data_IF_325871126598
#
_entry.id   IF_325871126598
#
_cell.length_a   1.000
_cell.length_b   1.000
_cell.length_c   1.000
_cell.angle_alpha   90.00
_cell.angle_beta   90.00
_cell.angle_gamma   90.00
#
_symmetry.space_group_name_H-M   'P 1'
#
loop_
_entity.id
_entity.type
_entity.pdbx_description
1 polymer ?
#
# COMPACT_ATOMS: atom_id res chain seq x y z
N UNK A 1 1.87 33.16 -20.66
CA UNK A 1 0.57 32.94 -20.90
C UNK A 1 0.46 31.92 -21.11
N UNK A 2 0.18 30.46 -20.30
CA UNK A 2 -0.86 30.62 -18.66
C UNK A 2 0.45 29.61 -17.91
N UNK A 3 0.93 30.27 -16.55
CA UNK A 3 1.50 28.98 -15.71
C UNK A 3 0.08 28.79 -15.06
N UNK A 4 -0.13 27.48 -15.11
CA UNK A 4 -1.18 26.20 -14.42
C UNK A 4 -1.05 26.14 -13.76
N UNK A 5 -1.21 27.23 -12.50
CA UNK A 5 -0.96 26.86 -11.24
C UNK A 5 -2.13 26.60 -10.11
N UNK A 6 -2.53 25.45 -10.66
CA UNK A 6 -3.52 24.49 -10.02
C UNK A 6 -2.73 23.23 -9.23
N UNK A 7 -1.97 24.41 -7.67
CA UNK A 7 -1.45 23.49 -7.28
C UNK A 7 -2.34 22.32 -6.28
N UNK A 8 -1.09 21.24 -6.06
CA UNK A 8 -1.61 19.87 -5.48
C UNK A 8 -3.57 19.69 -4.92
N UNK A 9 -3.59 20.71 -4.21
CA UNK A 9 -5.06 20.83 -4.04
C UNK A 9 -5.80 20.83 -5.12
N UNK A 10 -5.44 21.83 -6.13
CA UNK A 10 -6.56 22.06 -7.15
C UNK A 10 -6.34 20.50 -8.39
N UNK A 11 -5.73 20.33 -8.18
CA UNK A 11 -5.25 19.06 -9.23
C UNK A 11 -5.86 17.85 -8.66
N UNK A 12 -5.76 17.62 -7.25
CA UNK A 12 -6.26 16.45 -6.65
C UNK A 12 -7.90 16.61 -6.46
N UNK A 13 -8.15 17.79 -6.14
CA UNK A 13 -9.61 17.78 -5.87
C UNK A 13 -10.84 17.64 -6.91
N UNK A 14 -10.34 18.23 -7.84
CA UNK A 14 -11.01 18.13 -9.51
C UNK A 14 -10.97 16.46 -9.62
N UNK A 15 -9.95 15.78 -9.70
CA UNK A 15 -9.72 14.32 -10.27
C UNK A 15 -10.20 13.54 -8.99
N UNK A 16 -9.70 13.48 -7.78
CA UNK A 16 -10.40 12.21 -6.78
C UNK A 16 -11.83 12.62 -6.61
N UNK A 17 -12.69 13.94 -6.57
CA UNK A 17 -13.87 13.85 -6.59
C UNK A 17 -14.30 13.28 -7.88
N UNK A 18 -13.85 13.23 -9.07
CA UNK A 18 -13.99 12.41 -10.30
C UNK A 18 -13.84 11.32 -10.42
N UNK A 19 -12.93 10.52 -10.21
CA UNK A 19 -12.26 8.98 -10.46
C UNK A 19 -12.67 8.50 -8.71
N UNK A 20 -12.87 9.06 -7.46
CA UNK A 20 -12.97 8.38 -6.21
C UNK A 20 -14.43 9.17 -5.95
N UNK A 21 -15.37 9.89 -6.38
CA UNK A 21 -16.59 10.37 -6.09
C UNK A 21 -17.42 9.13 -6.33
N UNK A 22 -17.23 8.17 -6.60
CA UNK A 22 -18.05 6.88 -6.12
C UNK A 22 -18.30 5.80 -4.84
N UNK A 23 -16.34 6.14 -4.71
CA UNK A 23 -15.60 6.06 -3.28
C UNK A 23 -16.11 6.96 -2.24
N UNK A 24 -16.29 7.69 -2.14
CA UNK A 24 -16.53 9.23 -1.50
C UNK A 24 -18.17 9.22 -1.07
N UNK A 25 -19.20 8.57 -2.05
CA UNK A 25 -20.53 8.79 -1.78
C UNK A 25 -20.64 7.30 -0.94
N UNK A 26 -20.79 7.27 0.11
CA UNK A 26 -21.52 6.19 1.41
C UNK A 26 -22.22 4.91 0.75
N UNK A 27 -22.72 5.42 0.10
CA UNK A 27 -23.91 4.81 -0.82
C UNK A 27 -23.89 3.81 -2.24
N UNK A 28 -22.63 3.23 -2.75
CA UNK A 28 -22.29 2.52 -3.53
C UNK A 28 -20.93 1.58 -2.94
N UNK A 29 -21.50 0.66 -3.16
CA UNK A 29 -20.58 -0.50 -2.63
C UNK A 29 -19.43 -0.87 -3.72
N UNK A 30 -18.57 -0.05 -3.62
CA UNK A 30 -17.49 0.08 -4.37
C UNK A 30 -15.97 -1.00 -3.52
N UNK A 31 -15.27 -1.10 -4.90
CA UNK A 31 -14.21 -2.32 -4.46
C UNK A 31 -13.53 -1.34 -3.45
N UNK A 32 -13.40 0.06 -3.27
CA UNK A 32 -12.25 1.12 -2.81
C UNK A 32 -12.70 0.50 -1.24
N UNK A 33 -13.56 0.20 -1.28
CA UNK A 33 -13.96 -0.34 0.68
C UNK A 33 -13.47 -1.15 1.19
N UNK A 34 -12.59 -2.40 0.27
CA UNK A 34 -11.92 -3.69 0.59
C UNK A 34 -11.02 -2.77 1.93
N UNK A 35 -10.24 -1.46 1.41
CA UNK A 35 -9.06 -0.90 2.10
C UNK A 35 -9.34 -0.50 3.31
N UNK A 36 -10.62 0.42 3.32
CA UNK A 36 -11.23 0.89 4.10
C UNK A 36 -11.62 -0.52 5.65
N UNK A 37 -12.40 -1.42 5.40
CA UNK A 37 -12.46 -2.18 5.80
C UNK A 37 -11.07 -3.38 6.69
N UNK A 38 -10.21 -3.19 5.98
CA UNK A 38 -9.24 -3.85 6.61
C UNK A 38 -8.37 -2.76 7.06
N UNK A 39 -8.28 -2.24 6.76
CA UNK A 39 -7.64 -1.35 7.48
C UNK A 39 -8.03 -0.59 8.68
N UNK A 40 -9.76 -0.27 9.05
CA UNK A 40 -10.24 0.03 9.96
C UNK A 40 -10.49 -1.26 11.18
N UNK A 41 -10.32 -2.55 10.22
CA UNK A 41 -10.50 -3.94 11.28
C UNK A 41 -8.90 -3.81 12.44
N UNK A 42 -7.60 -3.52 11.15
CA UNK A 42 -6.21 -3.92 11.97
C UNK A 42 -6.36 -2.73 12.40
N UNK A 43 -6.66 -1.10 12.52
CA UNK A 43 -6.58 -0.36 13.57
C UNK A 43 -7.55 -1.02 14.77
N UNK A 44 -8.70 -1.23 14.85
CA UNK A 44 -8.93 -1.78 15.81
C UNK A 44 -8.69 -2.83 16.68
N UNK A 45 -7.69 -3.94 16.58
CA UNK A 45 -6.76 -4.68 16.98
C UNK A 45 -5.43 -4.70 16.88
N UNK A 46 -4.95 -3.38 16.79
CA UNK A 46 -3.43 -3.07 16.78
C UNK A 46 -2.82 -3.26 18.49
N UNK A 47 -3.23 -3.49 19.15
CA UNK A 47 -3.19 -3.26 20.58
C UNK A 47 -3.58 -4.59 21.07
N UNK A 48 -4.71 -5.10 20.95
CA UNK A 48 -4.86 -6.71 21.22
C UNK A 48 -4.44 -7.54 21.51
N UNK A 49 -4.53 -8.50 21.94
CA UNK A 49 -3.57 -10.06 22.31
C UNK A 49 -4.90 -11.17 21.54
N UNK A 50 -4.87 -11.26 20.20
CA UNK A 50 -5.82 -11.70 19.51
C UNK A 50 -5.91 -13.27 19.74
N UNK A 51 -7.33 -13.70 19.56
CA UNK A 51 -8.05 -14.95 19.61
C UNK A 51 -7.45 -15.50 18.65
N UNK A 52 -7.77 -16.86 18.16
CA UNK A 52 -7.90 -17.58 17.12
C UNK A 52 -8.72 -17.06 15.89
N UNK A 53 -10.20 -16.44 16.90
CA UNK A 53 -11.38 -16.71 15.60
C UNK A 53 -10.38 -15.10 15.04
N UNK A 54 -10.59 -13.93 15.97
CA UNK A 54 -9.75 -12.63 15.28
C UNK A 54 -8.87 -12.65 14.04
N UNK A 55 -7.77 -13.66 14.86
CA UNK A 55 -6.03 -13.95 13.98
C UNK A 55 -7.25 -14.25 12.57
N UNK A 56 -7.95 -15.35 12.44
CA UNK A 56 -8.84 -15.89 11.28
C UNK A 56 -9.37 -14.43 10.64
N UNK A 57 -10.01 -13.76 10.99
CA UNK A 57 -10.82 -12.86 10.55
C UNK A 57 -9.82 -11.81 10.50
N UNK A 58 -8.70 -11.75 10.68
CA UNK A 58 -7.41 -10.46 10.42
C UNK A 58 -7.38 -11.38 9.22
N UNK A 59 -6.76 -12.22 8.53
CA UNK A 59 -6.45 -12.90 7.50
C UNK A 59 -7.62 -13.14 6.61
N UNK A 60 -8.98 -13.31 6.97
CA UNK A 60 -9.76 -12.39 5.61
C UNK A 60 -10.18 -11.55 5.65
N UNK A 61 -9.78 -10.38 5.90
CA UNK A 61 -9.61 -8.84 6.05
C UNK A 61 -8.54 -8.51 5.13
N UNK A 62 -7.31 -9.18 5.16
CA UNK A 62 -5.88 -8.96 4.60
C UNK A 62 -6.20 -9.87 2.90
N UNK A 63 -6.85 -11.00 3.02
CA UNK A 63 -6.85 -11.73 1.95
C UNK A 63 -8.16 -10.80 0.81
N UNK A 64 -8.97 -11.03 1.47
CA UNK A 64 -9.71 -9.77 0.49
C UNK A 64 -9.52 -8.86 -0.07
N UNK A 65 -9.08 -7.61 1.12
CA UNK A 65 -8.16 -6.82 0.15
C UNK A 65 -7.10 -6.70 -0.85
N UNK A 66 -6.32 -7.95 -1.07
CA UNK A 66 -5.45 -7.83 -1.29
C UNK A 66 -5.92 -8.59 -2.81
N UNK A 67 -6.77 -9.31 -2.46
CA UNK A 67 -8.01 -10.03 -3.87
C UNK A 67 -8.22 -8.97 -4.87
N UNK A 68 -9.28 -7.69 -3.98
CA UNK A 68 -10.08 -7.01 -4.42
C UNK A 68 -8.93 -6.25 -5.27
N UNK A 69 -7.72 -6.34 -5.11
CA UNK A 69 -6.74 -5.14 -5.24
C UNK A 69 -6.04 -6.35 -6.55
N UNK A 70 -5.91 -7.17 -6.61
CA UNK A 70 -4.88 -8.35 -7.92
C UNK A 70 -3.97 -8.81 -7.71
N UNK A 71 -3.93 -8.89 -6.14
CA UNK A 71 -2.82 -9.31 -5.64
C UNK A 71 -3.06 -11.41 -5.96
N UNK A 72 -4.16 -11.59 -5.88
CA UNK A 72 -4.60 -13.07 -6.32
C UNK A 72 -4.84 -13.35 -7.45
N UNK A 73 -4.58 -12.94 -8.52
CA UNK A 73 -4.64 -13.59 -10.01
C UNK A 73 -3.14 -13.43 -10.63
N UNK A 74 -3.10 -13.91 -11.85
CA UNK A 74 -2.07 -14.34 -12.49
C UNK A 74 -0.55 -14.82 -12.56
N UNK A 75 0.28 -14.61 -12.11
CA UNK A 75 1.87 -15.24 -11.88
C UNK A 75 1.87 -14.88 -10.60
N UNK A 76 0.93 -14.47 -9.38
CA UNK A 76 1.14 -14.29 -8.49
C UNK A 76 1.21 -15.52 -8.11
N UNK A 77 2.32 -16.00 -6.26
CA UNK A 77 2.70 -16.92 -5.68
C UNK A 77 1.58 -17.65 -4.85
N UNK A 78 0.73 -16.13 -4.68
CA UNK A 78 0.00 -16.02 -3.51
C UNK A 78 -1.69 -16.85 -3.85
N UNK A 79 -1.60 -17.06 -5.13
CA UNK A 79 -2.75 -17.39 -5.79
C UNK A 79 -2.83 -19.24 -5.32
N UNK A 80 -1.92 -19.55 -5.39
CA UNK A 80 -1.63 -21.15 -4.61
C UNK A 80 -2.12 -21.37 -3.66
N UNK A 81 -2.33 -20.38 -2.15
CA UNK A 81 -2.45 -20.33 -1.36
C UNK A 81 -3.60 -19.92 -0.62
N UNK A 82 -4.25 -20.43 0.17
CA UNK A 82 -5.47 -20.32 0.82
C UNK A 82 -5.50 -18.60 1.47
N UNK A 83 -6.59 -18.19 2.22
CA UNK A 83 -6.45 -16.59 3.10
C UNK A 83 -5.72 -16.93 4.39
N UNK A 84 -5.32 -18.32 5.03
CA UNK A 84 -4.74 -17.78 6.30
C UNK A 84 -3.02 -18.37 6.25
N UNK A 85 -3.08 -17.78 4.49
CA UNK A 85 -1.09 -17.71 4.60
C UNK A 85 -0.61 -16.83 5.32
N UNK A 86 -1.66 -15.44 5.60
CA UNK A 86 -0.72 -14.36 6.36
C UNK A 86 -0.69 -14.76 7.49
N UNK A 87 -0.73 -15.32 8.49
CA UNK A 87 -0.89 -15.72 9.87
C UNK A 87 0.09 -15.16 10.64
N UNK A 88 1.67 -15.40 9.97
CA UNK A 88 3.08 -14.74 10.48
C UNK A 88 3.11 -13.19 10.02
N UNK A 89 2.77 -13.03 9.02
CA UNK A 89 2.87 -11.58 8.88
C UNK A 89 2.06 -10.96 9.39
N UNK A 90 0.99 -10.96 9.90
CA UNK A 90 0.00 -10.81 10.93
C UNK A 90 0.35 -10.55 12.59
N UNK A 91 1.25 -11.51 12.74
CA UNK A 91 1.31 -11.31 14.01
C UNK A 91 3.22 -11.00 14.12
N UNK A 92 3.32 -10.38 13.11
CA UNK A 92 4.39 -9.62 12.76
C UNK A 92 4.20 -8.04 12.96
N UNK A 93 3.02 -7.33 12.10
CA UNK A 93 2.70 -6.77 11.87
C UNK A 93 1.56 -5.98 13.51
N UNK A 94 1.66 -6.62 13.90
CA UNK A 94 0.66 -6.60 15.10
C UNK A 94 1.61 -6.50 17.09
N UNK A 95 3.30 -6.56 16.53
CA UNK A 95 4.23 -6.60 17.41
C UNK A 95 3.83 -5.24 17.43
N UNK A 96 4.24 -5.43 19.00
CA UNK A 96 4.95 -4.02 19.92
C UNK A 96 5.86 -2.91 19.14
N UNK A 97 6.80 -3.93 18.74
CA UNK A 97 7.70 -3.24 18.27
C UNK A 97 7.66 -2.10 17.23
N UNK A 98 6.75 -1.97 16.40
CA UNK A 98 6.41 -1.56 15.41
C UNK A 98 5.14 -0.30 15.84
N UNK A 99 4.79 -0.06 17.22
CA UNK A 99 3.44 0.79 17.29
C UNK A 99 3.85 1.85 16.57
N UNK A 100 4.90 2.80 16.81
CA UNK A 100 5.35 4.26 16.48
C UNK A 100 4.72 4.01 15.07
N UNK A 101 4.88 2.97 13.67
CA UNK A 101 4.15 3.49 12.47
C UNK A 101 3.09 3.26 12.12
N UNK A 102 1.78 3.28 13.35
CA UNK A 102 0.70 3.52 13.56
C UNK A 102 0.18 4.92 13.64
N UNK A 103 1.23 5.92 14.19
CA UNK A 103 0.77 7.04 14.25
C UNK A 103 1.52 7.86 13.58
N UNK A 104 2.04 8.11 12.26
CA UNK A 104 2.94 8.69 11.44
C UNK A 104 2.86 10.09 11.62
N UNK A 105 1.77 10.80 11.59
CA UNK A 105 1.47 12.31 11.51
C UNK A 105 1.92 12.99 12.76
N UNK A 106 1.65 11.91 13.89
CA UNK A 106 1.70 12.67 15.27
C UNK A 106 3.58 12.81 15.50
N UNK A 107 4.26 12.08 14.88
CA UNK A 107 5.91 11.61 15.06
C UNK A 107 6.60 11.86 13.93
N UNK A 108 6.15 12.93 13.00
CA UNK A 108 7.35 13.31 11.79
C UNK A 108 8.39 14.05 11.89
N UNK A 109 8.55 14.05 13.20
CA UNK A 109 9.71 14.88 13.63
C UNK A 109 10.85 13.69 14.13
N UNK A 110 10.45 12.10 14.19
CA UNK A 110 11.07 10.86 14.30
C UNK A 110 11.41 10.42 13.07
N UNK A 111 11.13 11.08 11.94
CA UNK A 111 11.46 10.30 10.57
C UNK A 111 12.74 9.28 10.52
N UNK A 112 13.33 9.51 10.94
CA UNK A 112 14.79 8.37 10.92
C UNK A 112 14.13 7.57 11.83
N UNK A 113 13.60 7.32 12.98
CA UNK A 113 13.57 6.35 13.67
C UNK A 113 12.30 5.35 12.89
N UNK A 114 11.38 6.39 12.34
CA UNK A 114 10.25 5.47 12.21
C UNK A 114 11.04 4.75 10.55
N UNK A 115 11.77 5.27 9.95
CA UNK A 115 12.22 4.96 8.74
C UNK A 115 13.20 3.62 8.63
N UNK A 116 14.23 3.68 9.96
CA UNK A 116 15.11 2.45 10.16
C UNK A 116 13.44 1.32 10.89
N UNK A 117 12.94 1.18 11.61
CA UNK A 117 11.78 0.71 12.30
C UNK A 117 10.69 -0.02 11.25
N UNK A 118 10.39 0.79 9.63
CA UNK A 118 9.94 0.46 8.55
C UNK A 118 10.55 -0.18 7.66
N UNK A 119 11.90 -0.26 7.71
CA UNK A 119 12.74 -1.02 6.99
C UNK A 119 13.05 -2.49 7.73
N UNK A 120 13.22 -2.18 9.45
CA UNK A 120 13.09 -3.72 9.94
C UNK A 120 11.43 -4.31 9.46
N UNK A 121 10.52 -3.79 9.30
CA UNK A 121 9.18 -4.63 9.53
C UNK A 121 9.10 -4.93 7.96
N UNK A 122 9.63 -4.10 6.86
CA UNK A 122 9.29 -4.71 5.76
C UNK A 122 10.64 -5.40 5.26
N UNK A 123 11.67 -5.89 6.07
CA UNK A 123 12.58 -6.66 5.85
C UNK A 123 11.73 -8.23 6.07
N UNK A 124 11.41 -8.23 7.43
CA UNK A 124 10.81 -9.55 8.15
C UNK A 124 9.30 -9.53 7.32
N UNK A 125 8.70 -8.56 6.49
CA UNK A 125 7.71 -8.81 6.01
C UNK A 125 8.32 -9.63 4.33
N UNK A 126 8.63 -9.69 4.01
CA UNK A 126 9.48 -9.39 2.65
C UNK A 126 10.30 -11.00 2.83
N UNK A 127 10.69 -11.13 3.69
CA UNK A 127 11.47 -12.90 3.91
C UNK A 127 10.09 -13.91 4.50
N UNK A 128 9.30 -13.54 5.35
CA UNK A 128 8.22 -14.37 5.23
C UNK A 128 7.17 -14.76 3.94
N UNK A 129 7.03 -13.69 2.84
CA UNK A 129 6.76 -13.68 1.78
C UNK A 129 7.57 -14.49 0.46
N UNK A 130 9.26 -14.38 0.81
CA UNK A 130 9.99 -15.50 0.54
C UNK A 130 9.81 -16.73 1.01
N UNK A 131 9.22 -16.78 1.92
CA UNK A 131 9.18 -18.37 2.49
C UNK A 131 7.85 -19.54 2.20
N UNK A 132 6.83 -18.04 1.63
CA UNK A 132 5.45 -18.47 1.40
C UNK A 132 5.58 -19.02 -0.34
N UNK A 133 6.17 -17.93 -0.92
CA UNK A 133 6.88 -18.44 -2.81
C UNK A 133 7.49 -19.75 -2.44
N UNK A 134 8.97 -19.52 -1.67
CA UNK A 134 9.58 -21.03 -1.53
C UNK A 134 8.52 -22.20 -1.34
N UNK A 135 8.19 -22.28 -0.48
CA UNK A 135 6.54 -23.60 0.03
C UNK A 135 5.94 -23.70 -1.05
N UNK A 136 5.81 -22.59 -2.08
CA UNK A 136 4.85 -23.26 -3.40
C UNK A 136 5.77 -23.82 -4.29
N UNK A 137 7.23 -23.73 -4.77
CA UNK A 137 8.20 -24.12 -5.13
C UNK A 137 8.26 -26.07 -5.26
N UNK A 138 8.24 -25.63 -3.94
CA UNK A 138 8.85 -27.38 -3.22
C UNK A 138 7.81 -28.27 -2.92
N UNK A 139 6.48 -27.97 -3.16
CA UNK A 139 5.42 -28.84 -3.01
C UNK A 139 5.20 -29.79 -4.05
N UNK A 140 4.84 -30.95 -3.58
CA UNK A 140 4.59 -32.01 -5.34
C UNK A 140 3.08 -31.38 -6.29
N UNK A 141 2.15 -30.81 -5.13
CA UNK A 141 0.92 -30.99 -6.22
C UNK A 141 1.17 -29.45 -6.87
N UNK A 142 1.91 -28.99 -6.81
CA UNK A 142 2.44 -28.37 -7.87
C UNK A 142 4.20 -27.92 -8.81
N UNK A 143 4.12 -29.51 -8.99
CA UNK A 143 5.28 -29.79 -10.25
C UNK A 143 3.92 -29.09 -11.45
N UNK A 144 5.10 -28.29 -12.16
CA UNK A 144 4.67 -27.98 -13.58
C UNK A 144 3.80 -26.83 -13.25
N UNK A 145 3.65 -25.92 -12.52
CA UNK A 145 2.87 -24.61 -12.16
C UNK A 145 4.11 -23.53 -12.04
N UNK A 146 5.38 -24.31 -11.36
CA UNK A 146 6.57 -23.53 -10.74
C UNK A 146 6.94 -22.87 -12.44
N UNK A 147 6.90 -23.21 -13.37
CA UNK A 147 7.80 -22.46 -14.64
C UNK A 147 7.43 -21.26 -15.07
N UNK A 148 6.19 -20.57 -14.21
CA UNK A 148 5.49 -19.19 -14.45
C UNK A 148 6.13 -17.89 -12.93
N UNK A 149 6.41 -18.85 -11.58
CA UNK A 149 6.75 -18.23 -10.40
C UNK A 149 8.36 -18.46 -10.17
N UNK A 150 8.96 -19.31 -11.03
CA UNK A 150 10.59 -20.08 -11.30
C UNK A 150 11.46 -19.00 -11.32
N UNK A 151 11.42 -17.79 -11.58
CA UNK A 151 12.44 -16.99 -11.99
C UNK A 151 13.43 -16.55 -10.46
N UNK A 152 14.16 -17.08 -10.19
CA UNK A 152 15.17 -17.30 -8.91
C UNK A 152 15.69 -15.95 -9.17
N UNK A 153 16.07 -15.15 -10.01
CA UNK A 153 16.09 -13.49 -9.60
C UNK A 153 15.76 -12.55 -9.49
N UNK A 154 14.28 -13.13 -9.63
CA UNK A 154 13.35 -11.91 -9.53
C UNK A 154 12.77 -11.74 -8.02
N UNK A 155 13.36 -10.58 -7.10
CA UNK A 155 12.58 -10.05 -5.82
C UNK A 155 11.27 -10.49 -5.90
N UNK A 156 11.07 -10.53 -4.85
CA UNK A 156 9.51 -10.04 -4.07
C UNK A 156 9.06 -8.68 -4.89
N UNK A 157 8.39 -8.51 -5.95
CA UNK A 157 8.41 -7.07 -5.84
C UNK A 157 7.78 -6.15 -4.87
N UNK A 158 8.36 -5.03 -4.56
CA UNK A 158 7.35 -4.10 -3.56
C UNK A 158 5.82 -4.03 -3.38
N UNK A 159 5.14 -4.05 -4.33
CA UNK A 159 4.05 -4.02 -4.60
C UNK A 159 3.12 -4.67 -3.67
N UNK A 160 3.62 -6.00 -3.67
CA UNK A 160 2.92 -6.80 -2.57
C UNK A 160 3.08 -6.50 -1.14
N UNK A 161 4.07 -6.01 -0.71
CA UNK A 161 4.73 -6.15 0.62
C UNK A 161 4.24 -4.98 1.14
N UNK A 162 4.07 -3.68 0.09
CA UNK A 162 3.87 -2.17 0.51
C UNK A 162 2.32 -2.14 0.22
N UNK A 163 1.67 -3.34 -0.36
CA UNK A 163 0.18 -3.66 -0.42
C UNK A 163 0.09 -3.97 1.13
N UNK A 164 0.25 -4.75 1.39
CA UNK A 164 -0.04 -5.28 3.23
C UNK A 164 0.08 -4.43 4.17
N UNK A 165 1.08 -3.71 3.91
CA UNK A 165 1.54 -2.63 4.79
C UNK A 165 0.51 -1.52 5.13
N UNK A 166 0.38 -0.77 3.58
CA UNK A 166 -1.07 0.14 3.47
C UNK A 166 -2.37 0.05 4.44
N UNK A 167 -2.93 -1.36 3.76
CA UNK A 167 -3.96 -1.97 4.09
C UNK A 167 -3.84 -2.18 5.36
N UNK A 168 -3.05 -2.40 6.21
CA UNK A 168 -3.13 -2.74 7.72
C UNK A 168 -2.68 -1.67 8.03
N UNK A 169 -1.07 -1.25 8.78
CA UNK A 169 -0.43 -0.55 9.55
C UNK A 169 -0.94 1.47 8.32
N UNK A 170 -1.23 0.94 7.14
CA UNK A 170 -1.03 2.33 6.74
C UNK A 170 -0.33 3.31 6.73
N UNK A 171 1.24 2.41 6.70
CA UNK A 171 2.59 3.35 6.65
C UNK A 171 3.03 3.71 5.87
N UNK A 172 2.97 3.04 4.60
CA UNK A 172 3.47 3.24 3.42
C UNK A 172 2.29 3.47 2.51
N UNK A 173 2.81 4.20 1.16
CA UNK A 173 1.68 4.05 -0.27
C UNK A 173 1.64 2.60 -0.54
N UNK A 174 1.09 2.34 -1.57
CA UNK A 174 1.05 0.57 -2.59
C UNK A 174 2.30 1.13 -3.50
N UNK A 175 3.79 0.55 -3.60
CA UNK A 175 4.45 0.74 -4.50
C UNK A 175 3.75 -0.07 -6.28
N UNK A 176 2.39 0.33 -6.49
CA UNK A 176 2.12 -0.05 -7.74
C UNK A 176 3.13 1.31 -8.94
N UNK A 177 2.20 -0.08 -9.99
CA UNK A 177 2.73 1.27 -11.24
C UNK A 177 2.76 2.27 -11.57
N UNK A 178 1.12 2.75 -11.06
CA UNK A 178 0.72 4.21 -11.06
C UNK A 178 1.14 5.04 -9.75
N UNK A 179 1.61 4.65 -8.06
CA UNK A 179 2.19 5.12 -8.21
C UNK A 179 3.92 5.79 -8.31
N UNK A 180 4.27 4.68 -8.87
CA UNK A 180 5.43 4.37 -9.39
C UNK A 180 5.39 5.77 -10.45
N UNK A 181 5.05 5.69 -11.44
CA UNK A 181 4.33 6.85 -12.18
C UNK A 181 3.98 7.89 -12.15
N UNK A 182 3.65 8.20 -11.04
CA UNK A 182 3.06 9.60 -9.84
C UNK A 182 4.85 10.02 -9.46
N UNK A 183 5.53 8.91 -8.72
CA UNK A 183 6.86 9.05 -8.18
C UNK A 183 8.02 9.99 -9.34
N UNK A 184 7.57 9.43 -10.59
CA UNK A 184 8.28 9.65 -11.61
C UNK A 184 7.53 11.51 -12.28
N UNK A 185 6.76 11.47 -12.31
CA UNK A 185 6.36 12.92 -12.31
C UNK A 185 6.21 14.08 -11.70
N UNK A 186 6.77 13.38 -10.11
CA UNK A 186 6.99 14.21 -9.09
C UNK A 186 8.85 14.17 -9.01
N UNK A 187 9.18 13.78 -9.92
CA UNK A 187 10.69 13.78 -9.70
C UNK A 187 11.64 12.74 -8.74
N UNK A 188 10.45 12.17 -8.55
CA UNK A 188 11.27 11.45 -6.86
C UNK A 188 11.13 10.40 -7.32
N UNK A 189 12.52 9.32 -6.89
CA UNK A 189 13.35 8.31 -6.63
C UNK A 189 12.02 7.00 -6.74
N UNK A 190 11.88 6.78 -8.15
CA UNK A 190 11.40 5.62 -8.22
C UNK A 190 11.77 3.95 -7.73
N UNK A 191 12.65 3.78 -7.96
CA UNK A 191 13.78 2.84 -7.13
C UNK A 191 13.04 2.66 -5.76
N UNK A 192 12.58 1.07 -5.01
CA UNK A 192 11.94 1.37 -3.75
C UNK A 192 13.25 1.16 -2.79
N UNK A 193 13.78 1.77 -1.76
CA UNK A 193 14.60 0.90 -0.91
C UNK A 193 13.54 1.57 0.76
N UNK A 194 13.39 0.43 1.07
CA UNK A 194 12.46 0.87 2.26
C UNK A 194 12.82 2.14 3.10
N UNK A 195 13.75 1.99 3.63
CA UNK A 195 14.32 3.40 4.71
C UNK A 195 13.92 4.48 4.10
N UNK A 196 14.78 4.74 2.76
CA UNK A 196 14.87 6.17 2.15
C UNK A 196 13.48 6.43 1.57
N UNK A 197 12.74 5.37 0.67
CA UNK A 197 11.26 5.29 0.09
C UNK A 197 10.56 5.73 1.24
N UNK A 198 10.28 5.25 2.63
CA UNK A 198 9.67 5.98 3.90
C UNK A 198 10.01 7.20 3.91
N UNK A 199 11.58 7.49 4.03
CA UNK A 199 11.49 8.79 4.71
C UNK A 199 10.90 10.04 3.56
N UNK A 200 11.25 9.92 1.74
CA UNK A 200 11.08 10.57 0.46
C UNK A 200 9.73 10.54 0.87
N UNK A 201 8.48 10.10 1.96
CA UNK A 201 7.56 10.28 1.50
C UNK A 201 6.50 11.19 2.89
N UNK A 202 7.16 10.93 3.78
CA UNK A 202 7.16 12.14 5.41
C UNK A 202 8.07 13.53 4.52
N UNK A 203 9.28 13.53 3.81
CA UNK A 203 9.78 14.78 3.38
C UNK A 203 8.86 15.52 2.14
N UNK A 204 8.32 14.47 1.28
CA UNK A 204 7.36 15.45 0.40
C UNK A 204 6.53 15.49 1.04
N UNK A 205 5.75 15.20 2.38
CA UNK A 205 4.69 15.55 3.25
C UNK A 205 4.95 16.96 3.19
N UNK A 206 5.82 16.84 4.02
CA UNK A 206 6.44 18.42 4.77
C UNK A 206 6.58 19.30 3.98
N UNK A 207 7.14 19.38 2.80
CA UNK A 207 7.14 20.34 1.83
C UNK A 207 6.04 20.81 0.85
N UNK A 208 4.74 19.93 0.96
CA UNK A 208 3.62 20.30 0.28
C UNK A 208 2.66 20.09 1.38
N UNK A 209 3.09 20.65 3.01
CA UNK A 209 2.26 20.31 4.01
C UNK A 209 0.85 20.94 3.76
N UNK A 210 1.20 22.34 3.70
CA UNK A 210 -0.51 23.44 3.68
C UNK A 210 -1.87 22.93 2.30
N UNK A 211 -1.21 22.15 1.44
CA UNK A 211 -1.87 21.67 0.26
C UNK A 211 -2.56 19.98 0.14
N UNK A 212 -1.69 19.38 1.21
CA UNK A 212 -1.78 17.74 1.58
C UNK A 212 -2.98 17.61 2.96
N UNK A 213 -2.43 19.09 3.90
CA UNK A 213 -3.40 19.15 5.28
C UNK A 213 -4.92 19.79 5.11
N UNK A 214 -4.98 20.56 3.97
CA UNK A 214 -6.27 20.75 3.11
C UNK A 214 -6.89 19.65 2.65
N UNK A 215 -6.37 18.35 1.45
CA UNK A 215 -7.13 17.31 1.59
C UNK A 215 -7.41 16.32 2.32
N UNK A 216 -6.39 16.21 3.58
CA UNK A 216 -6.95 15.74 5.00
C UNK A 216 -8.06 15.77 5.48
N UNK A 217 -7.99 16.96 5.78
CA UNK A 217 -9.58 17.62 6.05
C UNK A 217 -10.31 16.93 5.32
N UNK A 218 -10.71 16.62 4.33
CA UNK A 218 -11.66 16.18 3.41
C UNK A 218 -11.99 14.61 3.61
N UNK A 219 -10.21 14.07 4.10
CA UNK A 219 -10.68 12.48 4.09
C UNK A 219 -10.04 12.36 5.53
N UNK A 220 -10.80 12.87 7.21
CA UNK A 220 -9.99 12.37 8.13
C UNK A 220 -10.19 11.46 8.78
N UNK A 221 -10.78 10.45 8.10
CA UNK A 221 -10.53 8.54 8.80
C UNK A 221 -9.31 8.05 7.93
N UNK A 222 -8.89 8.61 6.81
CA UNK A 222 -7.37 7.98 5.85
C UNK A 222 -6.20 8.80 6.66
N UNK A 223 -5.49 8.09 6.95
CA UNK A 223 -4.20 7.79 7.17
C UNK A 223 -2.95 8.79 6.41
N UNK A 224 -2.13 9.70 7.03
CA UNK A 224 -1.03 10.18 6.10
C UNK A 224 -1.15 9.65 4.73
N UNK A 225 -0.44 8.14 4.82
CA UNK A 225 0.37 7.78 3.63
C UNK A 225 -1.03 7.23 2.63
N UNK A 226 -2.20 6.94 3.28
CA UNK A 226 -2.96 6.82 2.34
C UNK A 226 -3.58 7.83 1.26
N UNK A 227 -3.36 9.03 2.11
CA UNK A 227 -3.31 10.38 1.49
C UNK A 227 -2.62 10.43 0.14
N UNK A 228 -1.14 10.28 0.55
CA UNK A 228 0.22 10.16 -0.80
C UNK A 228 0.01 8.68 -1.59
N UNK A 229 -0.41 7.72 -1.37
CA UNK A 229 -0.84 6.80 -2.21
C UNK A 229 -2.14 7.35 -2.85
N UNK A 230 -2.82 8.18 -2.57
CA UNK A 230 -4.26 8.43 -3.14
C UNK A 230 -3.78 9.50 -4.15
N UNK A 231 -2.65 10.58 -4.07
CA UNK A 231 -2.14 11.59 -4.63
C UNK A 231 -0.85 10.78 -6.11
N UNK A 232 -0.03 10.37 -5.48
CA UNK A 232 0.38 9.39 -6.46
C UNK A 232 0.01 9.02 -7.45
N UNK A 233 -1.50 7.60 -6.94
CA UNK A 233 -1.75 6.92 -7.85
C UNK A 233 -2.19 7.87 -8.75
N UNK A 234 -3.38 8.65 -8.64
CA UNK A 234 -3.89 9.34 -10.05
C UNK A 234 -3.06 10.25 -10.52
N UNK A 235 -1.90 10.43 -10.25
CA UNK A 235 -0.91 11.47 -10.40
C UNK A 235 -0.46 10.53 -11.92
N UNK A 236 0.16 9.26 -11.22
CA UNK A 236 0.37 8.05 -12.44
C UNK A 236 -0.45 7.74 -13.22
N UNK A 237 -1.39 7.58 -12.94
CA UNK A 237 -2.70 7.14 -13.69
C UNK A 237 -2.90 8.17 -15.03
N UNK A 238 -2.55 9.76 -14.65
CA UNK A 238 -3.22 10.46 -15.66
C UNK A 238 -1.73 10.77 -16.85
N UNK A 239 -0.97 10.21 -16.16
CA UNK A 239 0.56 10.46 -16.94
C UNK A 239 0.23 9.22 -18.01
N UNK A 240 -0.57 7.77 -17.55
CA UNK A 240 -0.35 6.23 -18.24
C UNK A 240 -1.77 7.20 -19.53
N UNK A 241 -2.68 7.61 -18.81
CA UNK A 241 -3.51 7.75 -20.05
C UNK A 241 -3.01 9.36 -21.43
N UNK A 242 -2.56 10.05 -20.77
CA UNK A 242 -1.50 10.98 -21.44
C UNK A 242 -0.81 10.33 -22.87
N UNK A 243 -0.20 9.43 -22.66
CA UNK A 243 0.76 9.07 -22.85
C UNK A 243 0.31 7.43 -24.07
N UNK A 244 -1.22 7.25 -23.80
CA UNK A 244 -1.90 6.43 -24.60
C UNK A 244 -2.83 6.85 -25.37
N UNK A 245 -3.53 8.27 -25.16
CA UNK A 245 -4.43 9.00 -25.75
C UNK A 245 -3.69 9.45 -27.22
N UNK A 246 -2.34 9.09 -27.28
CA UNK A 246 -1.47 10.11 -28.48
C UNK A 246 -1.30 8.89 -29.73
N UNK A 247 -1.53 7.38 -29.80
CA UNK A 247 -2.01 6.56 -30.06
C UNK A 247 -3.19 5.96 -31.22
N UNK A 248 -4.09 6.58 -30.66
CA UNK A 248 -5.19 6.46 -31.67
C UNK A 248 -5.52 7.64 -32.74
#
# INVERSE_FOLDING_TARGET
MFANDAGINGFLEKRLLKSQKSALNAKVDHRYKSWEHCYNFFKKIKDKKLNDEELDLAQLHLAFYLASWGMYRGSSFILQKDYTVFKNIIKIILSKEYALLWDIESNLDRKEEMGRLFASLYKKIEDTLKEIRTSVKSHPDFEGVEKRYLNEREEISPTLATKILLGTIGCIPAYDRFFIGGLEKEKIQKKFNSEKSFIQMIDFYLKNKVELDSLRNKFKDYPLMKILDMYFWVAGYERFKQDNVGEE
#
